data_IF_344975099608
#
_entry.id   IF_344975099608
#
_cell.length_a   1.000
_cell.length_b   1.000
_cell.length_c   1.000
_cell.angle_alpha   90.00
_cell.angle_beta   90.00
_cell.angle_gamma   90.00
#
_symmetry.space_group_name_H-M   'P 1'
#
loop_
_entity.id
_entity.type
_entity.pdbx_description
1 polymer ?
#
# COMPACT_ATOMS: atom_id res chain seq x y z
N UNK A 1 19.39 1.56 6.28
CA UNK A 1 18.85 0.68 4.77
C UNK A 1 18.34 -0.50 5.22
N UNK A 2 16.94 -0.59 5.12
CA UNK A 2 16.34 -2.05 5.94
C UNK A 2 16.03 -2.38 4.75
N UNK A 3 15.79 -3.98 4.46
CA UNK A 3 14.79 -4.54 3.16
C UNK A 3 13.25 -5.41 3.84
N UNK A 4 12.27 -4.74 3.80
CA UNK A 4 11.02 -5.53 4.14
C UNK A 4 10.68 -6.44 3.64
N UNK A 5 10.18 -7.58 3.91
CA UNK A 5 9.91 -8.87 2.77
C UNK A 5 8.35 -9.38 3.58
N UNK A 6 7.50 -8.96 2.57
CA UNK A 6 6.38 -9.78 2.84
C UNK A 6 6.61 -11.06 2.17
N UNK A 7 5.46 -12.26 3.22
CA UNK A 7 5.51 -13.60 2.91
C UNK A 7 4.14 -14.21 2.85
N UNK A 8 3.97 -14.78 1.66
CA UNK A 8 2.56 -15.18 1.86
C UNK A 8 2.69 -16.93 2.59
N UNK A 9 1.61 -16.60 3.58
CA UNK A 9 1.75 -18.01 4.55
C UNK A 9 2.73 -18.35 5.36
N UNK A 10 3.73 -17.34 5.19
CA UNK A 10 5.17 -17.53 6.09
C UNK A 10 5.44 -16.48 6.74
N UNK A 11 6.15 -15.83 8.25
CA UNK A 11 6.54 -14.67 8.57
C UNK A 11 6.94 -13.29 7.47
N UNK A 12 6.87 -12.31 8.23
CA UNK A 12 7.57 -11.50 7.49
C UNK A 12 9.11 -11.37 7.43
N UNK A 13 9.92 -10.62 6.93
CA UNK A 13 10.99 -10.73 7.22
C UNK A 13 11.40 -9.01 7.13
N UNK A 14 12.86 -8.59 8.38
CA UNK A 14 13.29 -7.31 7.94
C UNK A 14 14.79 -7.23 8.08
N UNK A 15 15.37 -7.32 6.83
CA UNK A 15 16.89 -7.26 6.44
C UNK A 15 17.81 -6.13 6.54
N UNK A 16 18.49 -6.13 7.68
CA UNK A 16 19.54 -4.88 7.45
C UNK A 16 20.85 -5.51 8.07
N UNK A 17 21.72 -4.64 7.56
CA UNK A 17 23.60 -4.50 8.02
C UNK A 17 23.29 -4.26 9.63
N UNK A 18 23.85 -5.45 10.09
CA UNK A 18 23.56 -5.93 11.53
C UNK A 18 25.17 -6.23 11.74
N UNK A 19 26.19 -5.72 12.64
CA UNK A 19 27.64 -5.89 13.13
C UNK A 19 28.29 -6.43 11.98
N UNK A 20 28.27 -5.45 10.86
CA UNK A 20 28.74 -6.40 9.48
C UNK A 20 28.25 -7.66 8.49
N UNK A 21 27.25 -8.11 9.01
CA UNK A 21 26.39 -8.85 8.11
C UNK A 21 24.46 -8.26 7.94
N UNK A 22 24.37 -9.07 7.14
CA UNK A 22 22.91 -9.12 6.62
C UNK A 22 22.28 -9.74 7.94
N UNK A 23 21.18 -9.30 8.69
CA UNK A 23 20.51 -10.02 9.63
C UNK A 23 18.77 -10.25 9.51
N UNK A 24 18.12 -10.91 10.09
CA UNK A 24 16.55 -10.75 9.87
C UNK A 24 16.28 -10.29 11.02
N UNK A 25 16.16 -8.76 11.57
CA UNK A 25 15.74 -8.19 12.62
C UNK A 25 14.17 -8.19 12.46
N UNK A 26 12.79 -8.62 11.98
CA UNK A 26 11.58 -8.54 12.03
C UNK A 26 11.02 -8.25 13.75
N UNK A 27 11.34 -9.44 13.75
CA UNK A 27 11.32 -9.67 15.62
C UNK A 27 11.45 -8.33 16.69
N UNK A 28 12.36 -7.93 16.72
CA UNK A 28 12.85 -6.79 16.79
C UNK A 28 12.49 -5.53 16.87
N UNK A 29 11.95 -5.72 15.48
CA UNK A 29 10.99 -3.84 15.30
C UNK A 29 9.82 -4.21 15.20
N UNK A 30 9.34 -5.34 15.58
CA UNK A 30 7.58 -5.35 15.66
C UNK A 30 7.35 -6.22 14.18
N UNK A 31 8.05 -6.67 13.15
CA UNK A 31 7.32 -6.44 11.88
C UNK A 31 7.68 -7.93 11.92
N UNK A 32 7.44 -9.35 12.72
CA UNK A 32 7.42 -10.31 12.28
C UNK A 32 5.66 -11.12 12.82
N UNK A 33 5.43 -11.02 11.41
CA UNK A 33 3.82 -11.65 11.52
C UNK A 33 3.58 -12.49 9.97
N UNK A 34 2.98 -13.60 10.59
CA UNK A 34 2.61 -14.50 9.26
C UNK A 34 1.51 -14.04 8.86
N UNK A 35 1.47 -13.61 7.38
CA UNK A 35 0.41 -13.02 6.93
C UNK A 35 0.32 -13.63 5.71
N UNK A 36 -1.20 -13.29 4.67
CA UNK A 36 -1.01 -13.24 2.89
C UNK A 36 -0.41 -12.34 2.14
N UNK A 37 0.91 -11.64 2.74
CA UNK A 37 1.59 -10.61 2.38
C UNK A 37 1.94 -10.63 0.55
N UNK A 38 0.96 -9.79 0.04
CA UNK A 38 1.22 -9.83 -1.73
C UNK A 38 1.76 -8.60 -2.08
N UNK A 39 1.72 -7.49 -1.37
CA UNK A 39 2.22 -6.39 -1.60
C UNK A 39 2.74 -5.36 -0.88
N UNK A 40 4.03 -4.19 -1.31
CA UNK A 40 4.47 -3.63 -0.13
C UNK A 40 4.97 -2.37 -0.86
N UNK A 41 4.39 -1.37 -0.24
CA UNK A 41 5.24 -0.06 -0.41
C UNK A 41 5.29 0.57 0.84
N UNK A 42 6.68 1.51 0.83
CA UNK A 42 7.29 2.44 2.25
C UNK A 42 7.54 3.71 1.28
N UNK A 43 7.30 4.31 2.83
CA UNK A 43 7.20 5.93 1.92
C UNK A 43 6.70 6.60 3.09
N UNK A 44 6.91 8.13 3.13
CA UNK A 44 6.79 8.92 3.97
C UNK A 44 4.73 9.19 4.06
N UNK A 45 4.64 7.97 4.60
CA UNK A 45 3.08 7.68 4.50
C UNK A 45 2.26 8.48 5.77
N UNK A 46 3.11 8.48 7.25
CA UNK A 46 2.37 9.35 8.40
C UNK A 46 2.91 10.11 8.79
N UNK A 47 4.26 10.02 8.47
CA UNK A 47 5.73 10.99 9.16
C UNK A 47 6.88 11.29 8.45
N UNK A 48 8.33 12.22 8.90
CA UNK A 48 9.14 12.03 7.93
C UNK A 48 9.87 11.24 7.97
N UNK A 49 9.24 9.48 8.38
CA UNK A 49 10.19 8.74 8.75
C UNK A 49 9.57 8.06 7.47
N UNK A 50 9.97 6.56 7.53
CA UNK A 50 10.04 5.36 6.37
C UNK A 50 9.03 4.90 6.65
N UNK A 51 7.84 4.67 7.13
CA UNK A 51 6.10 3.96 7.45
C UNK A 51 6.04 2.87 5.94
N UNK A 52 5.83 1.84 6.36
CA UNK A 52 5.26 0.72 4.98
C UNK A 52 3.59 0.39 5.78
N UNK A 53 3.35 0.22 4.17
CA UNK A 53 1.70 -0.08 4.01
C UNK A 53 2.14 -1.70 3.40
N UNK A 54 1.27 -2.66 3.79
CA UNK A 54 1.38 -4.18 3.40
C UNK A 54 0.07 -4.55 3.16
N UNK A 55 0.11 -4.63 2.18
CA UNK A 55 -1.82 -5.41 1.89
C UNK A 55 -1.54 -6.91 1.87
N UNK A 56 -2.60 -6.99 2.25
CA UNK A 56 -2.60 -8.83 2.29
C UNK A 56 -3.62 -9.37 1.77
N UNK A 57 -3.73 -10.77 1.34
CA UNK A 57 -4.67 -11.62 0.34
C UNK A 57 -4.71 -12.37 1.81
N UNK A 58 -6.43 -12.58 2.25
CA UNK A 58 -6.93 -13.31 3.31
C UNK A 58 -6.34 -13.01 4.55
N UNK A 59 -6.60 -11.50 5.19
CA UNK A 59 -6.36 -11.02 6.13
C UNK A 59 -6.05 -8.98 6.40
N UNK A 60 -6.50 -8.48 7.23
CA UNK A 60 -5.87 -7.18 7.25
C UNK A 60 -4.84 -6.90 6.45
N UNK A 61 -4.60 -5.58 6.22
CA UNK A 61 -3.59 -4.69 5.90
C UNK A 61 -2.88 -4.19 7.27
N UNK A 62 -1.60 -4.48 7.07
CA UNK A 62 -0.96 -3.23 7.86
C UNK A 62 -0.23 -2.04 7.63
N UNK A 63 -0.41 -1.13 8.02
CA UNK A 63 -0.13 -0.03 7.89
C UNK A 63 0.74 0.50 9.92
N UNK A 64 2.39 0.23 8.95
CA UNK A 64 2.90 -0.07 10.12
C UNK A 64 3.87 1.94 9.93
N UNK A 65 3.62 2.33 10.76
CA UNK A 65 4.38 3.79 11.41
C UNK A 65 5.52 3.50 12.07
N UNK A 66 6.27 3.61 11.56
CA UNK A 66 8.06 4.03 11.90
C UNK A 66 8.37 5.04 13.34
N UNK A 67 8.90 4.93 14.41
CA UNK A 67 9.15 5.42 15.20
C UNK A 67 10.33 5.35 15.58
N UNK A 68 11.38 5.99 15.37
CA UNK A 68 13.00 5.80 15.54
C UNK A 68 12.80 4.23 15.94
N UNK A 69 13.34 3.77 14.45
CA UNK A 69 13.01 3.08 13.75
C UNK A 69 12.55 1.36 14.52
N UNK A 70 11.72 1.68 15.27
CA UNK A 70 10.19 0.35 15.66
C UNK A 70 9.09 0.55 15.05
N UNK A 71 9.02 -0.21 14.74
CA UNK A 71 7.47 -0.07 13.83
C UNK A 71 6.12 -0.64 14.23
N UNK A 72 5.38 0.61 14.38
CA UNK A 72 4.31 0.10 15.02
C UNK A 72 2.82 0.00 14.19
N UNK A 73 2.06 -1.17 14.19
CA UNK A 73 0.94 -1.31 13.41
C UNK A 73 -0.16 -0.26 13.91
N UNK A 74 -0.96 0.37 12.90
CA UNK A 74 -1.85 1.72 13.01
C UNK A 74 -2.60 1.44 12.26
N UNK A 75 -2.81 0.24 11.71
CA UNK A 75 -3.91 0.14 10.48
C UNK A 75 -5.67 0.28 10.72
N UNK A 76 -5.61 -0.19 12.04
CA UNK A 76 -7.08 -0.50 13.02
C UNK A 76 -7.22 1.03 13.08
N UNK A 77 -6.56 2.30 13.31
CA UNK A 77 -6.40 3.81 14.06
C UNK A 77 -6.90 4.80 12.99
N UNK A 78 -6.17 3.99 11.68
CA UNK A 78 -6.34 4.73 10.08
C UNK A 78 -7.28 4.22 9.51
N UNK A 79 -8.10 3.22 9.98
CA UNK A 79 -8.99 2.63 9.28
C UNK A 79 -8.91 2.49 7.80
N UNK A 80 -7.60 1.62 7.54
CA UNK A 80 -6.68 0.70 6.12
C UNK A 80 -6.92 -0.32 6.19
N UNK A 81 -7.95 -1.12 7.47
CA UNK A 81 -7.34 -2.87 7.58
C UNK A 81 -8.15 -3.09 6.04
N UNK A 82 -9.27 -3.53 6.04
CA UNK A 82 -9.59 -3.61 4.69
C UNK A 82 -9.55 -5.49 4.30
N UNK A 83 -10.44 -5.63 5.75
CA UNK A 83 -10.29 -7.13 6.03
C UNK A 83 -11.19 -8.42 5.60
N UNK A 84 -11.95 -7.67 4.01
CA UNK A 84 -12.87 -8.77 3.77
C UNK A 84 -12.47 -8.64 1.89
N UNK A 85 -11.08 -7.87 1.77
CA UNK A 85 -10.25 -7.28 0.49
C UNK A 85 -9.20 -8.81 0.08
N UNK A 86 -8.52 -8.78 -0.83
CA UNK A 86 -7.31 -9.85 -1.58
C UNK A 86 -6.81 -8.61 -1.68
N UNK A 87 -5.73 -7.85 -1.18
CA UNK A 87 -5.25 -7.27 -1.49
C UNK A 87 -3.81 -7.76 -2.58
N UNK A 88 -3.35 -7.61 -3.60
CA UNK A 88 -2.52 -7.93 -4.70
C UNK A 88 -1.49 -6.83 -4.90
N UNK A 89 -2.05 -5.61 -4.84
CA UNK A 89 -1.39 -5.07 -5.80
C UNK A 89 -1.29 -3.13 -4.74
N UNK A 90 -0.36 -2.48 -4.91
CA UNK A 90 -0.42 -1.23 -3.90
C UNK A 90 0.71 -0.52 -4.41
N UNK A 91 0.30 0.62 -4.45
CA UNK A 91 1.49 2.16 -4.66
C UNK A 91 1.24 3.26 -3.82
N UNK A 92 1.81 4.05 -3.47
CA UNK A 92 1.74 5.23 -2.99
C UNK A 92 1.50 6.31 -4.15
N UNK A 93 0.62 7.73 -3.85
CA UNK A 93 0.22 8.48 -5.13
C UNK A 93 0.08 9.96 -4.02
N UNK A 94 -0.05 10.99 -4.75
CA UNK A 94 -0.37 12.41 -3.98
C UNK A 94 -1.81 12.34 -5.23
N UNK A 95 -2.55 11.19 -4.86
CA UNK A 95 -3.48 11.10 -5.63
C UNK A 95 -4.67 11.98 -6.02
N UNK A 96 -4.32 13.72 -4.80
CA UNK A 96 -5.38 14.43 -4.77
C UNK A 96 -4.73 15.81 -4.95
N UNK A 97 -3.18 15.84 -5.59
CA UNK A 97 -2.14 17.19 -5.37
C UNK A 97 -2.32 17.72 -4.61
N UNK A 98 -2.26 16.99 -3.13
CA UNK A 98 -1.58 18.11 -1.73
C UNK A 98 -0.50 18.14 -1.32
N UNK A 99 0.61 17.52 -1.85
CA UNK A 99 1.78 17.21 -1.46
C UNK A 99 2.20 16.61 -0.42
N UNK A 100 0.73 15.28 -0.22
CA UNK A 100 0.72 14.09 0.90
C UNK A 100 -0.06 12.85 0.05
N UNK A 101 1.61 12.24 0.34
CA UNK A 101 1.07 10.93 -0.45
C UNK A 101 -0.16 10.00 0.45
N UNK A 102 -1.07 9.42 -0.89
CA UNK A 102 -2.27 8.33 -0.51
C UNK A 102 -2.16 7.23 -0.74
N UNK A 103 -2.86 6.21 -0.38
CA UNK A 103 -2.81 4.68 -1.19
C UNK A 103 -3.72 4.18 -1.62
N UNK A 104 -2.72 3.50 -2.40
CA UNK A 104 -3.92 2.94 -3.48
C UNK A 104 -3.54 1.17 -3.77
N UNK A 105 -4.84 0.37 -3.20
CA UNK A 105 -4.57 -1.02 -3.42
C UNK A 105 -5.50 -1.72 -3.96
N UNK A 106 -4.99 -2.31 -5.07
CA UNK A 106 -5.79 -3.08 -6.12
C UNK A 106 -6.28 -4.61 -5.21
N UNK A 107 -7.07 -5.23 -5.28
CA UNK A 107 -7.72 -6.20 -4.28
C UNK A 107 -8.35 -7.45 -5.57
N UNK A 108 -7.94 -8.42 -5.32
CA UNK A 108 -8.09 -9.63 -6.42
C UNK A 108 -9.61 -10.25 -6.48
N UNK A 109 -10.30 -9.96 -7.34
CA UNK A 109 -11.72 -10.18 -7.65
C UNK A 109 -12.45 -9.38 -6.09
N UNK A 110 -12.04 -8.42 -5.69
CA UNK A 110 -12.58 -7.68 -4.56
C UNK A 110 -12.74 -6.26 -5.04
N UNK A 111 -13.22 -5.50 -4.53
CA UNK A 111 -13.25 -3.67 -4.51
C UNK A 111 -11.86 -3.23 -4.44
N UNK A 112 -11.57 -2.25 -5.35
CA UNK A 112 -10.33 -1.46 -5.20
C UNK A 112 -9.75 -0.79 -4.32
N UNK A 113 -8.85 -0.04 -3.79
CA UNK A 113 -9.13 0.93 -3.00
C UNK A 113 -8.31 2.45 -3.14
N UNK A 114 -8.75 3.42 -2.86
CA UNK A 114 -8.16 4.76 -3.17
C UNK A 114 -8.41 5.03 -1.31
N UNK A 115 -7.13 4.89 -0.84
CA UNK A 115 -7.43 5.77 0.32
C UNK A 115 -6.83 7.05 1.00
N UNK A 116 -7.21 8.03 0.92
CA UNK A 116 -6.73 9.58 0.92
C UNK A 116 -6.74 9.70 2.44
N UNK A 117 -5.57 10.10 2.48
CA UNK A 117 -5.42 10.93 3.78
C UNK A 117 -6.11 12.35 4.52
N UNK A 118 -7.07 12.12 5.22
CA UNK A 118 -7.74 13.36 5.76
C UNK A 118 -7.60 13.14 7.56
N UNK A 119 -7.25 14.43 7.74
CA UNK A 119 -6.49 14.52 9.47
C UNK A 119 -5.94 13.52 9.66
N UNK A 120 -6.60 12.96 10.70
CA UNK A 120 -5.62 11.31 11.79
C UNK A 120 -6.06 10.27 11.30
N UNK A 121 -6.68 10.21 9.94
CA UNK A 121 -7.37 9.07 9.16
C UNK A 121 -7.19 8.51 8.50
N UNK A 122 -7.40 8.10 7.53
CA UNK A 122 -7.70 7.78 5.70
C UNK A 122 -9.36 7.42 5.67
N UNK A 123 -9.87 7.84 4.52
CA UNK A 123 -10.94 7.37 3.70
C UNK A 123 -10.78 6.63 1.90
N UNK A 124 -11.54 5.85 2.11
CA UNK A 124 -12.07 5.00 0.69
C UNK A 124 -12.67 6.46 0.20
N UNK A 125 -11.72 6.49 -1.15
CA UNK A 125 -12.38 7.83 -2.47
C UNK A 125 -12.78 7.23 -3.79
N UNK A 126 -12.39 5.42 -3.66
CA UNK A 126 -12.78 4.52 -4.79
C UNK A 126 -14.26 4.78 -5.15
N UNK A 127 -14.55 5.10 -6.26
CA UNK A 127 -15.71 4.68 -6.89
C UNK A 127 -15.95 4.33 -8.29
N UNK A 128 -17.24 3.97 -8.60
CA UNK A 128 -17.56 3.70 -10.24
C UNK A 128 -16.78 3.27 -11.05
N UNK A 129 -16.17 3.41 -12.07
CA UNK A 129 -15.34 1.49 -12.76
C UNK A 129 -13.91 1.43 -12.05
N UNK A 130 -13.34 2.35 -11.37
CA UNK A 130 -12.09 2.07 -10.23
C UNK A 130 -12.47 0.89 -8.99
N UNK A 131 -13.79 1.14 -8.83
CA UNK A 131 -14.31 -0.23 -7.68
C UNK A 131 -14.14 -1.49 -8.31
N UNK A 132 -14.89 -1.46 -9.52
CA UNK A 132 -15.09 -2.60 -10.40
C UNK A 132 -13.83 -3.59 -9.88
N UNK A 133 -14.73 -5.34 -9.76
CA UNK A 133 -13.30 -5.94 -8.76
C UNK A 133 -12.87 -6.56 -10.71
N UNK A 134 -11.42 -7.06 -10.29
CA UNK A 134 -10.52 -7.40 -11.42
C UNK A 134 -9.70 -8.27 -10.56
N UNK A 135 -9.01 -9.26 -11.51
CA UNK A 135 -8.16 -10.04 -10.99
C UNK A 135 -6.81 -9.30 -11.21
N UNK A 136 -6.37 -8.43 -10.07
CA UNK A 136 -5.20 -7.81 -10.68
C UNK A 136 -4.05 -7.76 -9.79
N UNK A 137 -2.75 -8.12 -10.64
CA UNK A 137 -1.27 -8.70 -9.91
C UNK A 137 -0.92 -7.10 -9.53
N UNK A 138 -0.71 -6.17 -10.33
CA UNK A 138 -0.02 -4.62 -9.86
C UNK A 138 -0.71 -3.97 -9.60
N UNK A 139 -0.50 -2.40 -9.09
CA UNK A 139 -0.49 -1.06 -9.05
C UNK A 139 0.44 0.03 -9.54
N UNK A 140 0.17 0.73 -10.50
CA UNK A 140 1.32 1.45 -10.45
C UNK A 140 0.98 2.88 -10.77
N UNK A 141 2.01 3.76 -10.18
CA UNK A 141 1.20 5.08 -10.19
C UNK A 141 2.22 5.70 -10.93
N UNK A 142 2.40 6.38 -11.51
CA UNK A 142 2.69 7.60 -13.05
C UNK A 142 2.21 8.66 -13.54
N UNK A 143 3.34 9.44 -13.73
CA UNK A 143 2.49 10.31 -14.84
C UNK A 143 2.81 10.00 -16.58
N UNK A 144 2.02 9.14 -17.11
CA UNK A 144 2.70 8.61 -18.27
C UNK A 144 2.03 9.53 -19.38
N UNK A 145 1.65 10.72 -19.29
CA UNK A 145 1.35 11.52 -20.32
C UNK A 145 1.94 13.15 -20.26
N UNK A 146 2.75 13.44 -19.08
CA UNK A 146 3.57 14.29 -18.67
C UNK A 146 3.07 15.15 -18.38
N UNK A 147 1.66 15.67 -18.04
CA UNK A 147 1.08 16.51 -17.80
C UNK A 147 1.08 16.92 -16.03
N UNK A 148 2.06 16.36 -15.68
CA UNK A 148 2.63 16.70 -13.96
C UNK A 148 1.42 15.79 -12.46
N UNK A 149 0.89 15.10 -13.86
CA UNK A 149 -0.08 14.54 -12.26
C UNK A 149 0.41 13.02 -12.88
N UNK A 150 0.00 12.25 -11.82
CA UNK A 150 0.40 10.81 -11.78
C UNK A 150 -1.50 9.98 -12.33
N UNK A 151 -1.26 9.08 -13.13
CA UNK A 151 -1.99 8.06 -13.16
C UNK A 151 -2.35 6.57 -12.91
N UNK A 152 -3.23 6.22 -12.20
CA UNK A 152 -3.41 4.97 -11.84
C UNK A 152 -3.51 3.63 -12.76
N UNK A 153 -2.28 2.74 -12.77
CA UNK A 153 -2.53 1.53 -14.00
C UNK A 153 -2.99 0.17 -13.03
N UNK A 154 -3.63 -0.27 -13.28
CA UNK A 154 -4.10 -1.46 -12.83
C UNK A 154 -3.93 -2.61 -13.82
N UNK A 155 -2.61 -3.29 -13.39
CA UNK A 155 -2.55 -4.33 -13.89
C UNK A 155 -2.98 -5.93 -13.65
N UNK A 156 -3.95 -6.26 -14.88
CA UNK A 156 -4.91 -7.47 -14.37
C UNK A 156 -4.22 -8.95 -15.15
N UNK A 157 -4.51 -10.57 -14.54
CA UNK A 157 -4.44 -11.32 -15.50
C UNK A 157 -5.79 -11.76 -15.72
N UNK A 158 -5.46 -12.15 -17.35
CA UNK A 158 -6.57 -12.92 -18.32
C UNK A 158 -7.83 -11.66 -18.16
N UNK A 159 -7.54 -10.58 -18.10
CA UNK A 159 -8.37 -9.34 -19.17
C UNK A 159 -7.76 -8.05 -18.38
N UNK A 160 -8.58 -7.34 -19.30
CA UNK A 160 -7.79 -6.16 -19.89
C UNK A 160 -7.27 -5.35 -18.90
N UNK A 161 -5.96 -4.56 -19.25
CA UNK A 161 -5.82 -3.73 -17.71
C UNK A 161 -6.15 -2.06 -18.02
N UNK A 162 -6.12 -1.44 -17.23
CA UNK A 162 -7.23 -0.34 -16.79
C UNK A 162 -6.32 0.72 -16.34
N UNK A 163 -5.82 1.94 -17.26
CA UNK A 163 -5.33 3.11 -16.59
C UNK A 163 -6.58 4.30 -16.42
N UNK A 164 -6.09 4.70 -15.51
CA UNK A 164 -7.20 6.01 -14.78
C UNK A 164 -6.47 6.92 -14.49
N UNK A 165 -7.13 7.93 -15.06
CA UNK A 165 -6.53 9.76 -15.18
C UNK A 165 -7.40 9.74 -13.35
N UNK A 166 -7.01 10.73 -12.25
CA UNK A 166 -7.77 11.50 -11.42
C UNK A 166 -7.71 12.76 -11.84
N UNK A 167 -8.98 13.32 -11.87
CA UNK A 167 -9.34 14.94 -12.11
C UNK A 167 -9.03 16.06 -10.97
N UNK A 168 -8.88 16.71 -10.97
CA UNK A 168 -8.33 18.18 -10.10
C UNK A 168 -9.56 17.62 -8.74
N UNK A 169 -11.50 17.95 -9.53
CA UNK A 169 -12.34 17.73 -8.43
C UNK A 169 -12.34 16.20 -8.15
N UNK A 170 -11.49 15.13 -7.98
CA UNK A 170 -11.59 13.63 -7.79
C UNK A 170 -12.25 12.93 -8.23
N UNK A 171 -12.30 13.12 -9.68
CA UNK A 171 -13.10 12.19 -10.37
C UNK A 171 -12.22 10.72 -11.05
N UNK A 172 -12.47 9.62 -11.18
CA UNK A 172 -11.49 8.83 -11.82
C UNK A 172 -12.36 8.49 -13.54
#
# INVERSE_FOLDING_TARGET
FGIYVANYGGPTRFYEKFKGRIADRATEFGLNKITGGRAVVAGHILSDNIDIFAANERGVNFLYKNVDGTFYDVASSYEVLDPYENGRGTTLSDVLYRGQLDIVSGNWDGEHRIFVKKENTYKDIAKGKFKIPSKIRTVISADFDNDGYDEIFLNNIGEPNKLFKIKENGEL
#
